data_IF_326662126004
#
_entry.id   IF_326662126004
#
_cell.length_a   1.000
_cell.length_b   1.000
_cell.length_c   1.000
_cell.angle_alpha   90.00
_cell.angle_beta   90.00
_cell.angle_gamma   90.00
#
_symmetry.space_group_name_H-M   'P 1'
#
loop_
_entity.id
_entity.type
_entity.pdbx_description
1 polymer ?
#
# COMPACT_ATOMS: atom_id res chain seq x y z
N UNK A 1 -4.16 19.57 -16.94
CA UNK A 1 -3.18 19.71 -17.32
C UNK A 1 -2.55 18.79 -15.73
N UNK A 2 -2.49 17.80 -15.97
CA UNK A 2 -1.70 16.39 -14.76
C UNK A 2 -0.66 16.67 -14.67
N UNK A 3 -0.11 17.42 -13.77
CA UNK A 3 1.61 17.09 -13.18
C UNK A 3 1.43 15.44 -12.48
N UNK A 4 1.92 14.96 -12.82
CA UNK A 4 2.38 13.85 -12.42
C UNK A 4 4.05 14.38 -11.59
N UNK A 5 4.32 14.16 -10.84
CA UNK A 5 5.40 15.44 -9.78
C UNK A 5 6.94 14.31 -9.95
N UNK A 6 7.57 14.29 -10.06
CA UNK A 6 8.68 14.02 -10.89
C UNK A 6 9.82 13.19 -9.53
N UNK A 7 8.97 12.84 -8.23
CA UNK A 7 9.77 12.38 -7.09
C UNK A 7 9.55 10.72 -7.16
N UNK A 8 9.02 10.31 -7.84
CA UNK A 8 9.11 8.59 -8.00
C UNK A 8 10.05 7.76 -7.71
N UNK A 9 11.11 7.67 -8.47
CA UNK A 9 12.37 7.57 -8.44
C UNK A 9 13.45 7.93 -7.77
N UNK A 10 13.46 9.15 -7.50
CA UNK A 10 15.05 9.83 -7.09
C UNK A 10 15.32 10.02 -5.42
N UNK A 11 14.54 9.35 -4.34
CA UNK A 11 15.25 8.84 -3.00
C UNK A 11 14.86 7.79 -2.44
N UNK A 12 15.27 6.86 -3.41
CA UNK A 12 14.86 5.09 -2.96
C UNK A 12 16.59 4.55 -1.92
N UNK A 13 17.16 5.25 -1.12
CA UNK A 13 18.76 5.21 -0.97
C UNK A 13 18.60 6.48 0.42
N UNK A 14 17.23 6.17 1.22
CA UNK A 14 17.55 6.90 2.70
C UNK A 14 17.15 5.52 3.42
N UNK A 15 18.59 4.68 4.05
CA UNK A 15 18.48 3.07 4.35
C UNK A 15 17.56 3.40 5.82
N UNK A 16 16.39 3.87 6.42
CA UNK A 16 14.97 4.27 7.60
C UNK A 16 14.39 3.34 7.31
N UNK A 17 14.52 1.72 6.85
CA UNK A 17 13.67 0.54 7.13
C UNK A 17 12.22 0.99 8.16
N UNK A 18 10.77 0.48 7.50
CA UNK A 18 9.95 0.87 8.53
C UNK A 18 10.29 -0.26 9.46
N UNK A 19 10.06 0.22 10.75
CA UNK A 19 10.43 -0.23 12.09
C UNK A 19 9.21 -0.31 12.98
N UNK A 20 9.31 -1.09 13.62
CA UNK A 20 8.18 -1.48 14.75
C UNK A 20 8.77 -1.00 16.28
N UNK A 21 8.36 0.15 16.46
CA UNK A 21 8.96 0.95 17.33
C UNK A 21 8.09 0.76 19.01
N UNK A 22 8.59 -0.39 19.63
CA UNK A 22 8.32 -0.67 21.17
C UNK A 22 8.01 0.69 21.63
N UNK A 23 6.69 1.20 22.20
CA UNK A 23 6.27 2.37 23.02
C UNK A 23 6.43 1.56 24.94
N UNK A 24 6.13 0.27 24.84
CA UNK A 24 5.85 -0.13 26.36
C UNK A 24 5.09 -1.24 26.31
N UNK A 25 5.16 -2.52 27.38
CA UNK A 25 4.29 -3.33 27.79
C UNK A 25 3.63 -3.35 29.28
N UNK A 26 2.76 -4.21 29.41
CA UNK A 26 1.95 -4.44 30.32
C UNK A 26 1.73 -5.78 30.59
N UNK A 27 2.14 -6.79 31.41
CA UNK A 27 1.84 -7.89 31.82
C UNK A 27 0.48 -8.50 32.53
N UNK A 28 -0.04 -9.22 32.24
CA UNK A 28 -1.14 -9.76 32.97
C UNK A 28 -0.92 -11.04 33.31
N UNK A 29 -1.63 -11.67 34.61
CA UNK A 29 -1.27 -12.62 34.87
C UNK A 29 -2.62 -13.70 35.83
N UNK A 30 -2.78 -14.59 35.38
CA UNK A 30 -4.15 -15.53 35.54
C UNK A 30 -3.68 -16.89 35.68
N UNK A 31 -3.85 -17.45 37.12
CA UNK A 31 -3.33 -19.03 36.90
C UNK A 31 -1.83 -19.11 36.30
N UNK A 32 -2.15 -20.43 35.45
CA UNK A 32 -0.95 -20.51 34.89
C UNK A 32 -0.61 -20.26 33.56
N UNK A 33 -1.52 -18.59 33.41
CA UNK A 33 -1.23 -18.07 32.29
C UNK A 33 -0.41 -16.52 32.42
N UNK A 34 0.07 -16.35 31.80
CA UNK A 34 0.76 -14.79 31.40
C UNK A 34 0.49 -14.28 30.17
N UNK A 35 0.22 -12.94 29.93
CA UNK A 35 -0.45 -12.30 28.59
C UNK A 35 0.90 -11.07 28.96
N UNK A 36 0.91 -10.61 27.28
CA UNK A 36 1.75 -9.52 27.40
C UNK A 36 0.57 -8.29 26.32
N UNK A 37 0.30 -7.26 26.95
CA UNK A 37 0.00 -6.29 25.86
C UNK A 37 1.44 -5.60 25.31
N UNK A 38 1.37 -5.43 24.09
CA UNK A 38 2.54 -4.73 23.62
C UNK A 38 2.16 -3.51 23.27
N UNK A 39 2.18 -2.55 23.44
CA UNK A 39 1.77 -1.25 23.07
C UNK A 39 3.48 -0.63 21.77
N UNK A 40 2.87 -0.43 20.16
CA UNK A 40 3.95 -0.43 19.43
C UNK A 40 3.31 0.77 18.87
N UNK A 41 4.81 1.24 17.51
CA UNK A 41 3.90 2.28 16.94
C UNK A 41 4.73 2.18 15.71
N UNK A 42 4.82 1.91 14.42
CA UNK A 42 5.43 1.95 13.23
C UNK A 42 6.33 2.89 12.46
N UNK A 43 7.52 3.62 12.66
CA UNK A 43 8.27 4.48 12.62
C UNK A 43 8.26 4.06 10.97
N UNK A 44 8.06 5.11 9.67
CA UNK A 44 8.28 4.86 8.70
C UNK A 44 8.91 5.73 7.77
N UNK A 45 9.53 5.94 7.03
CA UNK A 45 10.17 7.30 6.24
C UNK A 45 9.12 8.03 5.69
N UNK A 46 9.60 9.48 5.83
CA UNK A 46 9.00 10.49 6.07
C UNK A 46 8.39 10.36 4.37
N UNK A 47 7.48 9.66 3.44
CA UNK A 47 6.82 9.25 2.56
C UNK A 47 5.34 9.02 2.89
N UNK A 48 4.18 10.07 2.46
CA UNK A 48 3.11 10.68 2.65
C UNK A 48 1.93 9.03 2.29
N UNK A 49 2.61 8.07 0.85
CA UNK A 49 1.68 7.27 0.97
C UNK A 49 1.84 6.17 1.94
N UNK A 50 2.77 5.87 2.51
CA UNK A 50 3.38 5.10 4.03
C UNK A 50 2.42 5.43 5.18
N UNK A 51 2.40 7.02 5.37
CA UNK A 51 1.59 7.83 6.31
C UNK A 51 0.48 7.17 6.48
N UNK A 52 -0.20 7.10 5.12
CA UNK A 52 -1.50 6.63 5.17
C UNK A 52 -2.07 5.17 5.38
N UNK A 53 -0.97 4.54 4.93
CA UNK A 53 -1.01 2.87 5.08
C UNK A 53 -0.67 2.67 6.98
N UNK A 54 -0.08 3.61 8.15
CA UNK A 54 -0.31 2.94 9.00
C UNK A 54 -1.72 4.15 10.27
N UNK A 55 -2.23 5.21 9.71
CA UNK A 55 -3.10 6.18 10.27
C UNK A 55 -3.27 4.79 11.77
N UNK A 56 -3.54 5.68 12.57
CA UNK A 56 -3.66 4.82 13.94
C UNK A 56 -2.32 4.92 14.58
N UNK A 57 -1.56 5.97 15.11
CA UNK A 57 -0.52 6.40 15.89
C UNK A 57 -0.21 5.51 16.46
N UNK A 58 -0.71 4.30 17.29
CA UNK A 58 -0.19 3.76 18.11
C UNK A 58 -1.04 2.45 18.31
N UNK A 59 -0.87 1.07 17.50
CA UNK A 59 -1.05 -0.35 17.78
C UNK A 59 -0.83 -1.04 19.00
N UNK A 60 -1.88 -1.87 19.43
CA UNK A 60 -1.48 -3.03 20.33
C UNK A 60 -1.81 -4.33 19.74
N UNK A 61 -0.83 -5.62 20.56
CA UNK A 61 -0.54 -6.84 20.48
C UNK A 61 -0.66 -7.28 21.67
N UNK A 62 -1.40 -8.73 21.62
CA UNK A 62 -1.17 -9.51 22.61
C UNK A 62 -0.44 -11.10 22.68
N UNK A 63 0.40 -11.03 23.31
CA UNK A 63 1.10 -12.11 23.20
C UNK A 63 0.65 -13.12 24.84
N UNK A 64 0.28 -14.44 24.69
CA UNK A 64 -0.13 -15.41 25.82
C UNK A 64 0.30 -16.60 25.85
N UNK A 65 1.17 -16.48 27.41
CA UNK A 65 2.15 -17.76 27.29
C UNK A 65 1.34 -18.34 28.73
N UNK A 66 0.81 -19.99 28.27
CA UNK A 66 0.14 -20.98 29.61
C UNK A 66 0.97 -21.92 29.35
N UNK A 67 1.45 -21.83 30.54
CA UNK A 67 1.69 -23.73 30.83
C UNK A 67 0.68 -24.81 30.90
N UNK A 68 1.30 -25.97 30.74
CA UNK A 68 0.25 -27.02 31.10
C UNK A 68 -0.45 -27.27 32.32
N UNK A 69 -1.61 -27.62 33.05
CA UNK A 69 -2.02 -27.96 34.17
C UNK A 69 -1.30 -28.30 35.56
N UNK A 70 -0.20 -29.33 34.48
CA UNK A 70 0.14 -30.29 35.80
C UNK A 70 2.07 -29.86 35.30
N UNK A 71 2.37 -28.42 35.12
CA UNK A 71 3.80 -28.04 34.98
C UNK A 71 3.63 -27.09 35.63
N UNK A 72 5.35 -27.18 36.16
CA UNK A 72 5.57 -25.55 37.29
C UNK A 72 5.74 -24.51 36.35
N UNK A 73 5.02 -23.29 36.96
CA UNK A 73 4.81 -22.06 36.44
C UNK A 73 5.89 -20.97 36.67
N UNK A 74 6.62 -21.26 35.88
CA UNK A 74 7.86 -20.04 35.97
C UNK A 74 7.16 -18.92 35.09
N UNK A 75 7.11 -18.03 36.26
CA UNK A 75 6.58 -16.66 35.69
C UNK A 75 7.41 -15.90 34.89
N UNK A 76 9.13 -15.86 35.34
CA UNK A 76 10.09 -15.09 34.13
C UNK A 76 10.18 -15.57 32.63
N UNK A 77 9.77 -17.36 32.57
CA UNK A 77 9.98 -17.72 31.71
C UNK A 77 8.43 -17.27 30.83
N UNK A 78 7.31 -17.24 31.32
CA UNK A 78 5.70 -16.97 30.84
C UNK A 78 6.12 -15.91 30.40
N UNK A 79 6.46 -14.58 31.18
CA UNK A 79 6.26 -12.96 30.92
C UNK A 79 7.35 -13.24 29.20
N UNK A 80 8.41 -13.84 29.36
CA UNK A 80 9.57 -13.42 28.03
C UNK A 80 8.86 -14.86 26.77
N UNK A 81 7.96 -15.69 26.94
CA UNK A 81 7.19 -16.23 25.62
C UNK A 81 6.05 -15.51 25.61
N UNK A 82 5.57 -14.42 26.60
CA UNK A 82 4.22 -14.04 26.21
C UNK A 82 4.35 -12.82 25.14
N UNK A 83 5.78 -11.88 26.29
CA UNK A 83 6.53 -10.99 25.08
C UNK A 83 6.93 -11.36 23.77
N UNK A 84 7.70 -12.38 23.68
CA UNK A 84 7.94 -12.70 22.22
C UNK A 84 6.64 -12.87 21.52
N UNK A 85 5.65 -13.41 21.88
CA UNK A 85 4.83 -13.55 21.15
C UNK A 85 3.92 -12.57 20.66
N UNK A 86 3.62 -11.31 21.88
CA UNK A 86 3.29 -9.98 21.16
C UNK A 86 4.04 -9.03 20.18
N UNK A 87 5.32 -9.23 20.60
CA UNK A 87 6.54 -8.85 19.03
C UNK A 87 6.08 -9.22 17.91
N UNK A 88 6.33 -11.06 17.65
CA UNK A 88 5.55 -11.41 16.85
C UNK A 88 4.86 -10.84 15.96
N UNK A 89 3.36 -10.95 16.83
CA UNK A 89 2.28 -10.22 16.46
C UNK A 89 2.26 -9.06 15.69
N UNK A 90 3.30 -8.11 16.26
CA UNK A 90 3.22 -6.76 15.91
C UNK A 90 4.14 -6.99 14.69
N UNK A 91 4.90 -7.63 14.73
CA UNK A 91 5.48 -7.47 13.05
C UNK A 91 4.56 -8.19 12.13
N UNK A 92 3.65 -9.29 12.36
CA UNK A 92 2.92 -9.98 11.58
C UNK A 92 2.09 -8.97 10.89
N UNK A 93 1.39 -8.08 11.87
CA UNK A 93 0.17 -6.73 11.79
C UNK A 93 1.01 -5.75 10.61
N UNK A 94 2.52 -5.30 10.78
CA UNK A 94 2.97 -4.83 9.87
C UNK A 94 2.99 -5.20 8.63
N UNK A 95 3.73 -6.31 8.12
CA UNK A 95 3.16 -7.18 7.29
C UNK A 95 2.16 -7.71 6.72
N UNK A 96 1.49 -7.77 7.49
CA UNK A 96 -0.40 -8.17 6.72
C UNK A 96 -0.32 -6.61 5.67
N UNK A 97 -0.92 -5.39 6.51
CA UNK A 97 -0.98 -4.20 6.10
C UNK A 97 0.14 -3.87 4.51
N UNK A 98 1.75 -4.33 4.83
CA UNK A 98 2.37 -4.23 3.88
C UNK A 98 2.14 -4.58 2.69
N UNK A 99 1.53 -6.37 2.86
CA UNK A 99 0.79 -7.22 1.75
C UNK A 99 -0.03 -6.85 0.70
N UNK A 100 -0.83 -6.34 1.71
CA UNK A 100 -2.64 -5.66 1.35
C UNK A 100 -2.27 -4.77 0.52
N UNK A 101 -1.10 -3.43 0.52
CA UNK A 101 -0.98 -2.26 -0.02
C UNK A 101 -0.27 -2.37 -0.53
N UNK A 102 1.01 -3.60 -0.83
CA UNK A 102 1.30 -3.84 -2.06
C UNK A 102 0.47 -4.59 -3.32
N UNK A 103 -0.47 -5.23 -2.82
CA UNK A 103 -1.81 -6.31 -3.76
C UNK A 103 -2.49 -4.54 -4.64
N UNK A 104 -2.77 -3.79 -4.03
CA UNK A 104 -4.10 -2.41 -3.79
C UNK A 104 -2.87 -1.71 -4.88
N UNK A 105 -1.28 -1.33 -4.77
CA UNK A 105 -0.81 -0.84 -5.55
C UNK A 105 -0.77 -1.55 -6.99
N UNK A 106 -0.49 -2.89 -7.32
CA UNK A 106 -0.10 -3.57 -8.36
C UNK A 106 -1.70 -3.26 -8.83
N UNK A 107 -3.16 -3.84 -8.44
CA UNK A 107 -4.29 -3.29 -9.29
C UNK A 107 -4.37 -1.62 -9.73
N UNK A 108 -4.04 -1.00 -9.33
CA UNK A 108 -4.07 0.58 -9.38
C UNK A 108 -3.44 0.58 -10.30
N UNK A 109 -1.77 0.34 -10.72
CA UNK A 109 -1.18 0.28 -11.97
C UNK A 109 -1.58 -0.01 -12.95
N UNK A 110 -1.87 -1.76 -12.72
CA UNK A 110 -2.95 -2.43 -13.59
C UNK A 110 -3.72 -1.87 -14.51
N UNK A 111 -4.84 -1.11 -13.87
CA UNK A 111 -5.84 -0.17 -13.97
C UNK A 111 -5.16 0.86 -15.01
N UNK A 112 -4.59 2.06 -14.06
CA UNK A 112 -4.15 2.81 -14.60
C UNK A 112 -3.35 2.72 -16.00
N UNK A 113 -2.69 1.52 -16.52
CA UNK A 113 -1.98 1.46 -17.74
C UNK A 113 -3.05 1.10 -18.68
N UNK A 114 -4.44 0.36 -18.52
CA UNK A 114 -5.60 0.07 -19.11
C UNK A 114 -5.92 1.54 -19.54
N UNK A 115 -6.32 2.21 -19.24
CA UNK A 115 -6.98 3.73 -18.89
C UNK A 115 -5.79 4.53 -19.64
N UNK A 116 -5.01 4.24 -19.43
CA UNK A 116 -3.72 5.25 -20.21
C UNK A 116 -3.55 4.53 -21.79
N UNK A 117 -3.82 3.64 -21.97
CA UNK A 117 -3.86 3.00 -23.44
C UNK A 117 -4.73 3.89 -24.32
N UNK A 118 -6.11 3.03 -23.55
CA UNK A 118 -7.52 3.60 -24.04
C UNK A 118 -7.05 4.72 -24.44
N UNK A 119 -7.22 6.02 -23.25
CA UNK A 119 -6.79 7.34 -24.00
C UNK A 119 -6.42 7.40 -25.03
N UNK A 120 -4.72 6.78 -25.07
CA UNK A 120 -4.00 7.26 -26.18
C UNK A 120 -4.15 6.68 -27.42
N UNK A 121 -5.34 5.28 -27.38
CA UNK A 121 -5.46 4.85 -28.69
C UNK A 121 -7.07 5.67 -29.21
N UNK A 122 -7.49 6.18 -28.21
CA UNK A 122 -8.93 7.23 -28.88
C UNK A 122 -7.90 8.80 -28.90
N UNK A 123 -7.38 9.04 -28.47
CA UNK A 123 -6.43 11.03 -28.32
C UNK A 123 -5.50 10.12 -30.14
N UNK A 124 -4.90 9.54 -30.63
CA UNK A 124 -4.59 8.81 -31.59
C UNK A 124 -5.13 8.78 -32.92
N UNK A 125 -6.57 7.92 -32.87
CA UNK A 125 -7.59 8.24 -33.33
C UNK A 125 -8.22 9.61 -34.04
N UNK A 126 -8.24 10.41 -32.75
CA UNK A 126 -8.82 11.73 -32.89
C UNK A 126 -8.38 12.40 -33.57
N UNK A 127 -6.50 12.21 -33.70
CA UNK A 127 -5.62 13.06 -34.11
C UNK A 127 -5.55 13.00 -35.35
N UNK A 128 -5.94 11.62 -36.01
CA UNK A 128 -6.02 11.36 -37.69
C UNK A 128 -7.40 11.81 -38.29
N UNK A 129 -8.36 11.47 -37.69
CA UNK A 129 -9.67 11.91 -38.18
C UNK A 129 -9.49 12.95 -38.51
N UNK A 130 -9.22 14.28 -37.31
CA UNK A 130 -8.51 15.39 -37.40
C UNK A 130 -7.63 16.11 -38.62
N UNK A 131 -7.09 15.26 -38.63
CA UNK A 131 -5.93 15.84 -39.64
C UNK A 131 -6.32 15.42 -41.18
N UNK A 132 -7.08 14.40 -41.27
CA UNK A 132 -7.56 13.98 -42.43
C UNK A 132 -8.75 14.71 -43.10
N UNK A 133 -9.09 15.38 -41.88
CA UNK A 133 -10.49 16.37 -42.09
C UNK A 133 -9.86 17.57 -42.77
N UNK A 134 -8.61 18.32 -41.92
CA UNK A 134 -8.16 19.28 -42.38
C UNK A 134 -7.58 19.20 -43.58
N UNK A 135 -7.07 18.30 -44.55
CA UNK A 135 -6.29 17.78 -45.70
C UNK A 135 -7.87 18.23 -46.86
N UNK A 136 -8.62 17.29 -46.20
CA UNK A 136 -9.74 17.53 -47.43
C UNK A 136 -10.59 19.04 -47.28
N UNK A 137 -10.52 19.93 -46.19
CA UNK A 137 -10.81 21.42 -46.02
C UNK A 137 -9.80 22.12 -46.93
N UNK A 138 -8.57 22.07 -46.90
CA UNK A 138 -7.38 22.97 -47.40
C UNK A 138 -7.35 22.45 -48.47
N UNK A 139 -7.39 21.21 -49.37
CA UNK A 139 -7.37 20.75 -51.01
C UNK A 139 -9.41 21.37 -51.52
N UNK A 140 -9.72 22.37 -51.43
CA UNK A 140 -10.80 22.77 -52.32
C UNK A 140 -10.38 22.40 -53.83
N UNK A 141 -10.50 21.34 -54.41
CA UNK A 141 -11.07 20.98 -55.40
C UNK A 141 -11.93 20.19 -55.80
N UNK A 142 -13.48 20.70 -56.04
CA UNK A 142 -14.87 20.01 -56.23
C UNK A 142 -15.00 18.83 -55.16
N UNK A 143 -16.38 19.58 -54.27
CA UNK A 143 -17.25 18.41 -53.68
C UNK A 143 -18.64 18.63 -54.63
N UNK A 144 -18.60 17.31 -55.31
CA UNK A 144 -20.05 16.95 -56.25
C UNK A 144 -20.35 15.23 -55.38
N UNK A 145 -20.83 14.91 -54.41
CA UNK A 145 -20.96 13.71 -54.09
C UNK A 145 -19.80 13.13 -53.08
N UNK A 146 -20.08 12.66 -51.54
CA UNK A 146 -19.86 11.50 -51.36
C UNK A 146 -20.23 12.05 -49.79
N UNK A 147 -21.64 10.85 -49.66
CA UNK A 147 -21.75 10.85 -48.11
C UNK A 147 -21.39 9.63 -47.58
N UNK A 148 -20.25 9.31 -47.43
CA UNK A 148 -19.47 8.98 -46.38
C UNK A 148 -19.38 9.47 -44.54
N UNK A 149 -19.88 8.33 -43.86
CA UNK A 149 -20.07 9.28 -42.63
C UNK A 149 -18.80 9.63 -41.69
N UNK A 150 -18.58 10.79 -41.74
CA UNK A 150 -17.92 11.12 -40.56
C UNK A 150 -17.55 10.07 -39.33
N UNK A 151 -15.99 9.70 -39.11
CA UNK A 151 -15.98 9.10 -37.90
C UNK A 151 -16.86 9.83 -36.11
#
# INVERSE_FOLDING_TARGET
MFKLPNYIFGRLLDHSAIKVSILGNEFYRHENKVACKLFFTVKTPDNHLLKDLFIDDYFVSIGIAKCSENDTFDLTTGQKIAYAKAEKAAYWEVMSRLLAFKSDLKQFLDTFDTVYSQFSEKYDRTIECTDRYLDRFNGCQNFENESEPFC
#
